data_IF_220763360888
#
_entry.id   IF_220763360888
#
_cell.length_a   1.000
_cell.length_b   1.000
_cell.length_c   1.000
_cell.angle_alpha   90.00
_cell.angle_beta   90.00
_cell.angle_gamma   90.00
#
_symmetry.space_group_name_H-M   'P 1'
#
loop_
_entity.id
_entity.type
_entity.pdbx_description
1 polymer ?
#
# COMPACT_ATOMS: atom_id res chain seq x y z
N UNK A 1 -21.48 54.36 -10.10
CA UNK A 1 -22.70 53.40 -11.51
C UNK A 1 -22.25 51.74 -11.37
N UNK A 2 -23.84 51.84 -11.02
CA UNK A 2 -23.97 50.26 -10.95
C UNK A 2 -25.66 50.78 -11.26
N UNK A 3 -25.89 49.56 -12.81
CA UNK A 3 -27.24 49.05 -13.22
C UNK A 3 -26.90 48.07 -13.59
N UNK A 4 -27.68 47.30 -13.71
CA UNK A 4 -28.05 45.20 -13.56
C UNK A 4 -28.85 44.85 -15.12
N UNK A 5 -28.73 44.20 -15.48
CA UNK A 5 -29.66 43.30 -16.44
C UNK A 5 -30.20 41.73 -16.00
N UNK A 6 -31.64 41.19 -15.97
CA UNK A 6 -32.51 40.49 -15.38
C UNK A 6 -32.12 38.75 -16.09
N UNK A 7 -32.64 38.17 -15.19
CA UNK A 7 -33.01 36.94 -15.90
C UNK A 7 -33.86 36.96 -16.85
N UNK A 8 -33.71 35.67 -17.44
CA UNK A 8 -34.90 34.59 -18.55
C UNK A 8 -34.61 33.32 -18.22
N UNK A 9 -35.41 32.59 -18.06
CA UNK A 9 -35.60 31.29 -18.43
C UNK A 9 -36.25 30.78 -19.61
N UNK A 10 -35.70 29.71 -20.26
CA UNK A 10 -36.95 28.97 -20.62
C UNK A 10 -36.21 27.43 -20.96
N UNK A 11 -37.31 26.31 -21.18
CA UNK A 11 -37.28 25.32 -20.68
C UNK A 11 -37.32 24.36 -22.58
N UNK A 12 -36.87 23.05 -22.47
CA UNK A 12 -36.98 22.05 -23.33
C UNK A 12 -37.16 21.86 -24.62
N UNK A 13 -36.59 21.04 -25.90
CA UNK A 13 -36.18 19.43 -25.47
C UNK A 13 -35.16 18.96 -26.43
N UNK A 14 -34.42 18.07 -26.22
CA UNK A 14 -33.75 17.32 -26.81
C UNK A 14 -34.02 17.18 -28.11
N UNK A 15 -32.38 17.27 -28.84
CA UNK A 15 -32.10 16.74 -29.82
C UNK A 15 -30.60 16.58 -29.67
N UNK A 16 -29.79 15.57 -30.12
CA UNK A 16 -28.18 14.44 -30.30
C UNK A 16 -27.49 15.52 -30.56
N UNK A 17 -26.17 14.43 -30.76
CA UNK A 17 -24.69 14.83 -30.49
C UNK A 17 -23.80 15.06 -29.90
N UNK A 18 -22.75 14.35 -29.24
CA UNK A 18 -21.88 13.62 -30.36
C UNK A 18 -20.56 14.27 -29.39
N UNK A 19 -20.08 12.51 -29.29
CA UNK A 19 -18.34 11.98 -29.10
C UNK A 19 -17.44 13.22 -28.17
N UNK A 20 -17.07 13.22 -27.43
CA UNK A 20 -15.79 13.73 -27.01
C UNK A 20 -14.65 12.80 -26.84
N UNK A 21 -13.75 13.19 -27.11
CA UNK A 21 -12.64 12.23 -27.66
C UNK A 21 -12.09 12.18 -25.96
N UNK A 22 -12.29 11.19 -25.32
CA UNK A 22 -11.59 10.78 -23.77
C UNK A 22 -9.96 10.23 -24.21
N UNK A 23 -9.19 11.32 -24.32
CA UNK A 23 -7.60 11.23 -24.41
C UNK A 23 -7.05 10.94 -23.05
N UNK A 24 -8.23 9.96 -22.33
CA UNK A 24 -6.88 9.06 -21.26
C UNK A 24 -5.84 8.72 -21.69
N UNK A 25 -4.80 9.10 -21.15
CA UNK A 25 -3.35 8.47 -20.66
C UNK A 25 -4.12 7.71 -19.74
N UNK A 26 -4.24 6.13 -19.58
CA UNK A 26 -3.84 5.48 -18.33
C UNK A 26 -2.51 5.29 -18.22
N UNK A 27 -2.06 5.64 -17.12
CA UNK A 27 -0.66 5.21 -16.84
C UNK A 27 -0.51 3.75 -16.66
N UNK A 28 0.08 2.90 -17.34
CA UNK A 28 0.62 1.57 -16.77
C UNK A 28 1.50 1.15 -15.60
N UNK A 29 1.44 2.08 -15.18
CA UNK A 29 2.25 1.78 -13.63
C UNK A 29 1.91 0.94 -12.34
N UNK A 30 1.13 0.76 -12.39
CA UNK A 30 0.88 -0.25 -11.48
C UNK A 30 1.30 -1.57 -11.33
N UNK A 31 2.05 -1.68 -12.40
CA UNK A 31 2.08 -3.33 -12.33
C UNK A 31 3.79 -4.04 -12.31
N UNK A 32 4.77 -3.26 -12.64
CA UNK A 32 5.87 -3.44 -12.27
C UNK A 32 6.76 -4.08 -11.25
N UNK A 33 5.78 -3.55 -10.05
CA UNK A 33 6.83 -3.86 -8.52
C UNK A 33 5.75 -5.05 -7.97
N UNK A 34 4.86 -5.67 -8.12
CA UNK A 34 3.91 -6.25 -8.31
C UNK A 34 4.42 -8.09 -8.43
N UNK A 35 4.84 -8.00 -9.05
CA UNK A 35 5.10 -9.23 -9.95
C UNK A 35 6.53 -10.37 -9.34
N UNK A 36 6.23 -11.22 -9.18
CA UNK A 36 7.11 -12.49 -8.70
C UNK A 36 7.97 -12.08 -7.58
N UNK A 37 6.87 -11.86 -6.54
CA UNK A 37 7.30 -11.43 -4.86
C UNK A 37 7.33 -12.98 -3.93
N UNK A 38 6.67 -13.93 -4.22
CA UNK A 38 6.93 -15.10 -4.24
C UNK A 38 7.97 -15.93 -4.36
N UNK A 39 8.77 -16.49 -3.88
CA UNK A 39 9.89 -17.54 -4.64
C UNK A 39 9.25 -18.66 -5.14
N UNK A 40 7.95 -19.13 -4.97
CA UNK A 40 7.47 -19.99 -6.22
C UNK A 40 6.53 -19.67 -6.99
N UNK A 41 6.09 -18.33 -7.03
CA UNK A 41 5.41 -17.93 -7.98
C UNK A 41 6.21 -16.90 -9.29
N UNK A 42 7.19 -17.31 -10.08
CA UNK A 42 8.08 -16.66 -11.04
C UNK A 42 6.58 -15.21 -11.57
N UNK A 43 7.14 -14.21 -11.79
CA UNK A 43 6.44 -13.17 -12.11
C UNK A 43 6.32 -12.95 -13.30
N UNK A 44 5.45 -12.64 -14.47
CA UNK A 44 5.19 -12.14 -15.63
C UNK A 44 4.49 -10.94 -16.00
N UNK A 45 4.80 -9.75 -16.58
CA UNK A 45 4.30 -8.51 -17.31
C UNK A 45 4.29 -8.90 -18.63
N UNK A 46 2.83 -8.62 -19.13
CA UNK A 46 2.55 -8.84 -20.67
C UNK A 46 2.00 -7.23 -20.80
N UNK A 47 2.22 -6.52 -21.78
CA UNK A 47 1.79 -5.29 -22.56
C UNK A 47 1.41 -5.86 -24.03
N UNK A 48 -0.16 -5.42 -24.17
CA UNK A 48 -0.53 -5.38 -25.16
C UNK A 48 -1.08 -4.27 -25.91
N UNK A 49 -0.36 -4.21 -27.08
CA UNK A 49 -0.22 -2.29 -27.62
C UNK A 49 -0.84 -2.69 -29.30
N UNK A 50 -2.08 -1.76 -29.59
CA UNK A 50 -2.15 -1.99 -30.55
C UNK A 50 -1.40 -1.08 -31.91
N UNK A 51 -1.06 -1.97 -32.90
CA UNK A 51 -0.28 -1.52 -34.16
C UNK A 51 -0.74 0.07 -34.83
N UNK A 52 -2.51 -0.04 -35.11
CA UNK A 52 -2.75 0.69 -35.90
C UNK A 52 -2.70 1.89 -35.05
N UNK A 53 -2.31 2.18 -33.77
CA UNK A 53 -2.31 3.44 -32.67
C UNK A 53 -1.08 4.14 -32.91
N UNK A 54 -0.73 4.84 -33.66
CA UNK A 54 0.88 5.91 -34.27
C UNK A 54 1.29 6.28 -32.32
N UNK A 55 0.33 6.61 -31.39
CA UNK A 55 0.69 6.18 -29.85
C UNK A 55 1.58 5.25 -29.17
N UNK A 56 0.55 4.28 -29.45
CA UNK A 56 1.16 2.66 -28.91
C UNK A 56 2.18 2.30 -29.80
N UNK A 57 2.38 2.54 -30.95
CA UNK A 57 3.56 2.27 -31.99
C UNK A 57 4.70 2.94 -31.16
N UNK A 58 5.03 3.98 -30.92
CA UNK A 58 5.81 4.99 -30.54
C UNK A 58 5.95 4.09 -28.91
N UNK A 59 5.34 4.03 -28.12
CA UNK A 59 5.78 3.57 -26.52
C UNK A 59 6.02 2.32 -26.81
N UNK A 60 5.90 1.34 -28.08
CA UNK A 60 6.34 -0.10 -28.29
C UNK A 60 8.04 0.36 -28.79
N UNK A 61 8.44 1.20 -30.03
CA UNK A 61 9.58 1.94 -30.36
C UNK A 61 10.18 2.08 -29.10
N UNK A 62 10.05 3.18 -28.18
CA UNK A 62 10.92 3.62 -27.62
C UNK A 62 10.32 2.57 -26.20
N UNK A 63 10.10 1.67 -25.76
CA UNK A 63 9.78 0.97 -24.13
C UNK A 63 10.62 0.81 -23.55
N UNK A 64 11.94 0.53 -23.89
CA UNK A 64 12.72 0.29 -22.97
C UNK A 64 13.38 1.87 -22.35
N UNK A 65 13.51 2.98 -23.11
CA UNK A 65 13.97 4.32 -22.98
C UNK A 65 12.90 4.29 -21.67
N UNK A 66 11.46 4.64 -22.40
CA UNK A 66 10.35 5.13 -21.35
C UNK A 66 10.39 4.31 -19.69
N UNK A 67 10.62 2.90 -20.17
CA UNK A 67 10.62 2.36 -18.75
C UNK A 67 11.63 2.69 -17.72
N UNK A 68 13.10 3.12 -18.04
CA UNK A 68 13.99 3.09 -17.71
C UNK A 68 14.11 4.92 -17.24
N UNK A 69 13.45 5.41 -17.66
CA UNK A 69 13.03 6.90 -17.33
C UNK A 69 12.15 7.32 -16.36
N UNK A 70 11.52 6.17 -16.38
CA UNK A 70 9.83 6.40 -15.04
C UNK A 70 10.29 6.86 -13.72
N UNK A 71 11.47 6.51 -13.28
CA UNK A 71 12.33 6.94 -12.08
C UNK A 71 12.83 8.22 -11.80
N UNK A 72 13.53 9.16 -12.77
CA UNK A 72 14.17 10.07 -13.21
C UNK A 72 13.28 11.31 -13.19
N UNK A 73 11.68 10.94 -12.95
CA UNK A 73 10.78 12.24 -13.07
C UNK A 73 9.45 11.63 -12.34
N UNK A 74 9.96 11.71 -10.73
CA UNK A 74 8.51 11.83 -9.83
C UNK A 74 8.48 13.05 -9.78
N UNK A 75 7.26 13.29 -10.12
CA UNK A 75 6.45 14.49 -10.03
C UNK A 75 6.41 14.45 -8.59
N UNK A 76 6.92 15.80 -8.19
CA UNK A 76 6.67 16.28 -6.68
C UNK A 76 5.28 15.81 -6.63
N UNK A 77 4.86 14.95 -5.94
CA UNK A 77 3.26 15.03 -5.70
C UNK A 77 3.97 15.74 -3.97
N UNK A 78 2.49 16.39 -4.05
CA UNK A 78 2.53 17.79 -2.41
C UNK A 78 2.21 16.17 -1.83
N UNK A 79 2.46 15.64 -1.08
CA UNK A 79 2.34 15.36 0.04
C UNK A 79 2.68 15.93 1.44
N UNK A 80 1.61 15.86 2.10
CA UNK A 80 1.82 16.68 3.19
C UNK A 80 1.86 15.90 4.16
N UNK A 81 3.16 15.89 4.68
CA UNK A 81 4.14 14.74 5.65
C UNK A 81 3.32 14.88 6.77
N UNK A 82 3.20 13.59 7.42
CA UNK A 82 2.65 13.32 9.06
C UNK A 82 1.44 13.35 8.84
N UNK A 83 0.63 14.10 7.75
CA UNK A 83 -0.82 14.35 7.69
C UNK A 83 -1.56 13.20 8.02
N UNK A 84 -2.70 13.99 8.88
CA UNK A 84 -3.55 12.50 10.13
C UNK A 84 -3.68 10.92 9.27
N UNK A 85 -4.26 11.45 8.44
CA UNK A 85 -4.71 10.62 7.49
C UNK A 85 -3.07 9.25 6.86
N UNK A 86 -2.32 10.28 6.89
CA UNK A 86 -1.20 9.09 6.52
C UNK A 86 -0.46 8.42 7.47
N UNK A 87 -0.53 8.91 8.72
CA UNK A 87 -0.43 8.29 9.80
C UNK A 87 -1.27 7.32 10.63
N UNK A 88 -2.24 7.61 10.43
CA UNK A 88 -3.71 6.28 10.78
C UNK A 88 -3.68 5.06 10.06
N UNK A 89 -2.63 5.20 8.67
CA UNK A 89 -2.70 4.28 7.38
C UNK A 89 -1.43 3.50 7.43
N UNK A 90 -0.55 4.38 7.86
CA UNK A 90 1.14 4.18 7.57
C UNK A 90 1.79 3.81 8.99
N UNK A 91 1.03 4.03 9.99
CA UNK A 91 2.64 4.37 10.81
C UNK A 91 2.63 2.99 11.75
N UNK A 92 1.74 2.52 11.97
CA UNK A 92 1.81 0.53 12.46
C UNK A 92 2.95 0.17 11.89
N UNK A 93 2.41 0.28 10.79
CA UNK A 93 2.91 -0.79 9.35
C UNK A 93 4.64 -0.43 9.02
N UNK A 94 4.71 1.15 9.51
CA UNK A 94 6.41 1.67 9.30
C UNK A 94 6.67 1.16 10.66
N UNK A 95 6.57 1.16 11.81
CA UNK A 95 7.06 1.35 12.84
C UNK A 95 7.13 -0.59 12.77
N UNK A 96 6.40 -1.53 12.39
CA UNK A 96 6.79 -2.78 12.15
C UNK A 96 8.04 -3.09 11.00
N UNK A 97 8.08 -2.37 9.77
CA UNK A 97 8.56 -2.29 8.73
C UNK A 97 9.82 -2.07 9.56
N UNK A 98 9.99 -0.79 10.23
CA UNK A 98 11.29 -0.14 10.52
C UNK A 98 12.27 -1.19 11.63
N UNK A 99 11.45 -1.78 12.72
CA UNK A 99 11.65 -2.89 13.55
C UNK A 99 12.51 -4.32 13.15
N UNK A 100 11.72 -4.59 11.21
CA UNK A 100 12.20 -5.87 10.58
C UNK A 100 13.52 -5.09 10.24
N UNK A 101 13.70 -4.05 9.72
CA UNK A 101 14.97 -3.46 9.15
C UNK A 101 16.11 -3.47 10.03
N UNK A 102 16.08 -3.06 11.34
CA UNK A 102 17.14 -2.32 12.51
C UNK A 102 17.46 -4.00 13.16
N UNK A 103 16.45 -4.86 13.51
CA UNK A 103 17.10 -6.28 13.81
C UNK A 103 16.69 -7.42 13.13
N UNK A 104 17.80 -8.02 13.09
CA UNK A 104 17.60 -9.60 12.28
C UNK A 104 17.28 -10.78 12.72
N UNK A 105 16.65 -10.39 14.23
CA UNK A 105 15.94 -11.48 14.85
C UNK A 105 14.53 -11.07 14.12
N UNK A 106 13.83 -10.09 13.80
CA UNK A 106 12.80 -9.99 13.11
C UNK A 106 12.51 -10.30 11.80
N UNK A 107 13.39 -11.01 10.92
CA UNK A 107 13.36 -11.42 9.64
C UNK A 107 12.55 -12.24 9.85
N UNK A 108 12.85 -13.10 10.36
CA UNK A 108 11.47 -14.83 10.01
C UNK A 108 10.10 -13.96 10.32
N UNK A 109 8.77 -14.59 9.72
CA UNK A 109 7.79 -14.14 9.93
C UNK A 109 7.15 -14.29 11.37
N UNK A 110 7.58 -15.58 12.22
CA UNK A 110 7.53 -16.19 13.48
C UNK A 110 7.91 -15.69 14.02
N UNK A 111 9.16 -14.44 14.38
CA UNK A 111 9.11 -13.32 14.88
C UNK A 111 8.37 -11.83 15.38
N UNK A 112 6.86 -12.17 15.19
CA UNK A 112 6.26 -10.85 16.07
C UNK A 112 6.03 -11.10 17.41
N UNK A 113 6.47 -12.35 18.11
CA UNK A 113 6.13 -12.58 19.35
C UNK A 113 7.19 -12.39 20.43
N UNK A 114 8.32 -12.08 19.78
CA UNK A 114 9.65 -11.83 20.37
C UNK A 114 10.47 -10.59 20.88
N UNK A 115 9.51 -9.59 21.02
CA UNK A 115 9.88 -8.23 21.30
C UNK A 115 10.26 -8.02 22.19
N UNK A 116 10.29 -8.89 23.79
CA UNK A 116 10.82 -8.65 24.77
C UNK A 116 12.46 -8.86 24.36
N UNK A 117 12.99 -9.66 23.93
CA UNK A 117 14.38 -9.76 23.48
C UNK A 117 14.85 -8.94 22.54
N UNK A 118 14.38 -8.27 22.00
CA UNK A 118 14.46 -7.00 21.08
C UNK A 118 13.75 -5.68 21.53
N UNK A 119 14.17 -4.98 22.32
CA UNK A 119 13.93 -3.34 22.76
C UNK A 119 14.76 -2.73 22.28
N UNK A 120 15.61 -2.80 22.14
CA UNK A 120 16.67 -1.69 21.19
C UNK A 120 16.17 -1.71 19.57
N UNK A 121 15.67 -2.18 19.12
CA UNK A 121 14.76 -2.50 17.38
C UNK A 121 13.78 -0.99 17.74
N UNK A 122 12.78 -1.26 18.99
CA UNK A 122 11.74 -0.39 18.61
C UNK A 122 12.27 0.89 18.99
N UNK A 123 13.29 1.12 20.08
CA UNK A 123 13.69 2.21 20.49
C UNK A 123 14.51 3.00 19.04
N UNK A 124 15.18 2.02 18.28
CA UNK A 124 15.54 2.94 17.24
C UNK A 124 14.78 3.52 16.27
N UNK A 125 13.70 2.78 16.36
CA UNK A 125 12.65 3.22 15.29
C UNK A 125 11.91 4.21 15.66
N UNK A 126 11.63 4.58 17.42
CA UNK A 126 11.22 6.01 17.91
C UNK A 126 12.17 7.21 17.50
N UNK A 127 13.23 6.18 17.99
CA UNK A 127 14.79 8.18 17.83
C UNK A 127 14.74 7.91 16.06
N UNK A 128 14.37 7.22 14.98
CA UNK A 128 14.63 7.78 13.61
C UNK A 128 13.38 8.35 13.50
N UNK A 129 12.31 8.23 14.15
CA UNK A 129 10.85 8.94 14.11
C UNK A 129 11.21 10.32 14.23
N UNK A 130 11.81 10.28 15.62
CA UNK A 130 11.75 11.83 16.66
C UNK A 130 12.66 12.74 15.32
N UNK A 131 14.21 12.09 15.24
CA UNK A 131 15.08 12.77 14.29
C UNK A 131 14.36 13.51 12.84
N UNK A 132 13.35 12.10 12.50
CA UNK A 132 12.92 13.17 11.24
C UNK A 132 11.51 13.98 11.03
N UNK A 133 10.70 14.40 12.50
CA UNK A 133 9.47 15.22 13.10
C UNK A 133 10.56 16.82 13.19
N UNK A 134 11.60 16.22 13.79
CA UNK A 134 12.65 17.47 14.19
C UNK A 134 13.00 18.60 13.33
N UNK A 135 13.14 17.74 12.03
CA UNK A 135 13.12 18.14 10.72
C UNK A 135 12.06 18.86 10.07
N UNK A 136 10.61 18.51 10.55
CA UNK A 136 9.49 18.86 10.15
C UNK A 136 8.76 20.26 10.73
N UNK A 137 8.00 20.96 9.30
CA UNK A 137 7.28 22.39 10.15
C UNK A 137 6.01 22.31 11.12
N UNK A 138 6.10 20.86 11.99
CA UNK A 138 4.79 20.56 12.53
C UNK A 138 5.33 21.83 14.24
N UNK A 139 3.80 21.73 14.64
CA UNK A 139 4.24 22.46 15.99
C UNK A 139 4.34 21.00 17.29
N UNK A 140 4.79 22.05 18.28
CA UNK A 140 5.55 21.07 19.11
C UNK A 140 4.83 19.58 19.94
N UNK A 141 3.00 20.50 19.64
CA UNK A 141 1.96 19.59 19.90
C UNK A 141 1.99 18.59 19.27
N UNK A 142 2.10 18.68 17.97
CA UNK A 142 1.61 17.78 16.64
C UNK A 142 2.85 16.42 16.93
N UNK A 143 4.26 16.85 16.93
CA UNK A 143 5.34 16.43 17.51
C UNK A 143 4.66 15.23 18.19
N UNK A 144 4.13 15.55 19.61
CA UNK A 144 4.24 14.63 20.81
C UNK A 144 3.05 14.22 20.66
N UNK A 145 1.92 14.56 19.90
CA UNK A 145 1.06 13.34 19.22
C UNK A 145 1.27 12.47 18.75
N UNK A 146 2.16 12.71 17.84
CA UNK A 146 2.38 11.53 17.03
C UNK A 146 3.45 10.46 17.51
N UNK A 147 4.69 10.73 18.17
CA UNK A 147 5.27 10.46 19.56
C UNK A 147 4.39 9.19 20.69
N UNK A 148 3.52 9.52 20.68
CA UNK A 148 2.51 9.18 21.76
C UNK A 148 1.44 8.10 20.80
N UNK A 149 1.26 8.45 19.56
CA UNK A 149 0.61 7.56 19.20
C UNK A 149 1.47 6.51 18.60
N UNK A 150 2.96 6.62 18.66
CA UNK A 150 3.95 5.25 18.33
C UNK A 150 4.30 4.53 19.29
N UNK A 151 3.87 5.44 20.82
CA UNK A 151 4.39 4.96 21.71
C UNK A 151 2.88 3.87 22.51
N UNK A 152 2.13 4.36 21.95
CA UNK A 152 0.88 3.72 22.15
C UNK A 152 0.60 2.04 21.15
N UNK A 153 0.94 2.10 19.90
CA UNK A 153 1.49 1.51 18.79
C UNK A 153 2.10 0.02 19.38
N UNK A 154 3.43 0.29 20.25
CA UNK A 154 4.89 -0.49 20.42
C UNK A 154 4.13 -0.99 21.90
N UNK A 155 3.19 -0.34 22.67
CA UNK A 155 2.79 -0.58 24.07
C UNK A 155 1.51 -1.68 23.70
N UNK A 156 0.47 -2.01 22.77
CA UNK A 156 -0.40 -2.18 22.07
C UNK A 156 0.27 -3.66 21.01
N UNK A 157 1.14 -3.68 20.42
CA UNK A 157 1.75 -4.50 20.19
C UNK A 157 2.99 -5.64 20.86
N UNK A 158 3.09 -4.77 22.14
CA UNK A 158 3.72 -5.95 23.54
C UNK A 158 2.59 -6.70 23.90
N UNK A 159 1.37 -6.20 24.38
CA UNK A 159 0.12 -6.59 24.85
C UNK A 159 -0.74 -7.78 24.07
N UNK A 160 -0.43 -7.94 22.95
CA UNK A 160 -0.99 -8.46 21.54
C UNK A 160 -0.06 -9.84 21.89
N UNK A 161 1.30 -9.63 21.48
CA UNK A 161 2.34 -10.74 21.60
C UNK A 161 2.32 -11.44 22.99
N UNK A 162 2.43 -11.26 24.14
CA UNK A 162 2.35 -10.94 25.46
C UNK A 162 0.99 -12.44 25.21
N UNK A 163 -0.30 -11.78 25.08
CA UNK A 163 -1.47 -12.93 25.30
C UNK A 163 -0.88 -14.11 23.93
N UNK A 164 -0.05 -13.90 22.70
CA UNK A 164 -0.27 -14.90 21.93
C UNK A 164 0.38 -15.95 22.46
N UNK A 165 1.58 -15.67 22.71
CA UNK A 165 2.94 -16.28 23.37
C UNK A 165 2.29 -17.18 24.41
N UNK A 166 1.46 -16.40 25.22
CA UNK A 166 0.83 -17.56 26.77
C UNK A 166 0.34 -17.76 26.60
N UNK A 167 -0.77 -18.31 25.21
CA UNK A 167 -1.54 -19.45 24.44
C UNK A 167 -1.23 -20.17 23.86
N UNK A 168 0.70 -20.22 23.55
CA UNK A 168 1.34 -21.21 22.83
C UNK A 168 0.87 -21.31 21.39
N UNK A 169 0.13 -20.38 21.21
CA UNK A 169 -0.10 -20.37 19.38
C UNK A 169 1.22 -19.57 18.38
N UNK A 170 1.42 -20.13 17.74
CA UNK A 170 2.31 -19.34 16.44
C UNK A 170 1.78 -17.71 16.29
N UNK A 171 3.03 -16.77 16.59
CA UNK A 171 2.50 -15.26 16.18
C UNK A 171 3.26 -14.77 15.21
N UNK A 172 2.51 -14.70 14.24
CA UNK A 172 3.28 -14.12 12.55
C UNK A 172 3.17 -12.37 12.46
N UNK A 173 3.99 -12.12 11.58
CA UNK A 173 3.66 -10.80 10.60
C UNK A 173 2.79 -10.69 10.04
N UNK A 174 2.46 -11.49 9.57
CA UNK A 174 1.45 -11.67 7.71
C UNK A 174 1.25 -12.34 7.00
N UNK A 175 1.88 -13.88 7.68
CA UNK A 175 1.62 -14.97 6.06
C UNK A 175 0.56 -16.22 6.80
N UNK A 176 0.10 -15.74 7.88
CA UNK A 176 -0.93 -16.56 8.45
C UNK A 176 -2.78 -16.42 8.81
N UNK A 177 -3.22 -16.86 9.35
CA UNK A 177 -4.96 -16.57 9.35
C UNK A 177 -4.72 -15.26 10.53
N UNK A 178 -5.99 -14.20 10.15
CA UNK A 178 -5.75 -13.53 10.96
C UNK A 178 -5.75 -12.96 12.38
N UNK A 179 -6.04 -14.44 13.24
CA UNK A 179 -5.97 -14.25 15.09
C UNK A 179 -4.56 -14.21 15.22
N UNK A 180 -3.90 -15.05 14.24
CA UNK A 180 -2.55 -15.27 14.42
C UNK A 180 -1.24 -14.73 13.89
N UNK A 181 -1.52 -13.45 12.96
CA UNK A 181 -0.80 -12.26 12.75
C UNK A 181 -1.19 -11.41 13.34
N UNK A 182 -0.17 -10.36 13.53
CA UNK A 182 -0.20 -8.83 13.84
C UNK A 182 -0.69 -7.86 12.53
N UNK A 183 -0.20 -7.99 11.46
CA UNK A 183 -0.25 -7.03 10.64
C UNK A 183 -1.87 -7.77 9.69
N UNK A 184 -3.09 -6.92 10.06
CA UNK A 184 -4.12 -6.83 8.96
C UNK A 184 -4.50 -6.40 8.11
N UNK A 185 -5.30 -7.03 7.08
CA UNK A 185 -6.05 -6.24 5.94
C UNK A 185 -7.13 -5.34 5.88
N UNK A 186 -6.74 -4.22 5.66
CA UNK A 186 -7.67 -3.11 5.41
C UNK A 186 -9.21 -3.28 5.21
N UNK A 187 -9.17 -4.27 4.13
CA UNK A 187 -10.77 -4.27 3.74
C UNK A 187 -11.34 -6.02 3.94
N UNK A 188 -10.59 -6.37 4.72
CA UNK A 188 -11.04 -7.87 5.22
C UNK A 188 -10.98 -7.85 7.39
N UNK A 189 -11.86 -6.78 8.20
CA UNK A 189 -11.54 -6.62 9.02
C UNK A 189 -11.86 -8.02 9.52
N UNK A 190 -11.09 -8.70 11.04
CA UNK A 190 -11.97 -9.42 11.64
C UNK A 190 -13.58 -9.62 11.66
N UNK A 191 -14.49 -10.56 11.64
CA UNK A 191 -15.70 -10.20 11.82
C UNK A 191 -16.12 -10.60 13.43
N UNK A 192 -14.61 -11.46 14.19
CA UNK A 192 -14.82 -11.53 15.49
C UNK A 192 -13.64 -11.52 15.96
N UNK A 193 -12.83 -10.29 16.60
CA UNK A 193 -11.00 -10.11 17.04
C UNK A 193 -11.52 -10.08 18.47
N UNK A 194 -10.92 -11.20 19.44
CA UNK A 194 -11.05 -10.54 20.61
C UNK A 194 -10.31 -9.49 21.23
N UNK A 195 -9.08 -9.04 20.58
CA UNK A 195 -8.66 -7.31 20.64
C UNK A 195 -9.08 -6.38 20.00
N UNK A 196 -9.30 -5.34 20.48
CA UNK A 196 -9.84 -4.32 19.22
C UNK A 196 -8.30 -3.63 18.71
N UNK A 197 -7.23 -3.51 19.48
CA UNK A 197 -6.01 -3.10 19.28
C UNK A 197 -5.48 -3.57 17.98
N UNK A 198 -5.85 -4.34 17.32
CA UNK A 198 -5.66 -5.35 16.41
C UNK A 198 -6.13 -4.86 15.10
N UNK A 199 -7.15 -3.92 15.39
CA UNK A 199 -7.48 -3.18 14.14
C UNK A 199 -6.31 -2.13 14.14
N UNK A 200 -5.65 -1.71 14.71
CA UNK A 200 -5.06 -1.07 15.00
C UNK A 200 -3.42 -0.80 14.05
N UNK A 201 -3.34 -2.13 13.44
CA UNK A 201 -2.47 -2.64 12.81
C UNK A 201 -3.08 -3.06 11.40
N UNK A 202 -3.73 -2.50 10.99
CA UNK A 202 -4.25 -2.21 9.53
C UNK A 202 -3.20 -1.81 8.35
N UNK A 203 -3.14 -2.85 7.98
CA UNK A 203 -1.30 -2.84 6.96
C UNK A 203 -1.83 -2.75 5.48
N UNK A 204 -2.00 -1.69 4.67
CA UNK A 204 -2.41 -2.31 3.32
C UNK A 204 -1.31 -2.63 2.55
N UNK A 205 -1.19 -4.10 1.86
CA UNK A 205 -0.30 -4.95 0.92
C UNK A 205 0.08 -3.89 -0.17
N UNK A 206 -0.79 -3.01 -0.53
CA UNK A 206 -0.63 -2.18 -1.99
C UNK A 206 -1.09 -0.82 -1.16
N UNK A 207 0.26 0.28 -1.40
CA UNK A 207 -0.70 1.96 -1.51
C UNK A 207 -1.19 2.54 -2.49
N UNK A 208 -1.89 1.70 -3.49
CA UNK A 208 -2.45 1.69 -4.29
C UNK A 208 -3.87 1.01 -4.98
N UNK A 209 -4.67 1.28 -4.52
CA UNK A 209 -6.46 0.42 -5.76
C UNK A 209 -4.92 0.01 -6.84
N UNK A 210 -6.23 -1.52 -6.56
CA UNK A 210 -5.92 -2.50 -7.57
C UNK A 210 -7.23 -2.90 -8.19
N UNK A 211 -7.19 -2.78 -9.00
CA UNK A 211 -8.20 -3.96 -9.46
C UNK A 211 -8.29 -5.70 -9.71
N UNK A 212 -9.61 -6.58 -8.88
CA UNK A 212 -9.17 -7.16 -8.73
C UNK A 212 -8.71 -8.50 -9.33
N UNK A 213 -7.54 -9.05 -8.85
CA UNK A 213 -6.83 -10.14 -9.62
C UNK A 213 -8.03 -11.11 -10.42
N UNK A 214 -7.77 -11.18 -12.23
CA UNK A 214 -8.33 -12.27 -12.54
C UNK A 214 -7.67 -13.21 -12.47
N UNK A 215 -8.29 -14.92 -12.66
CA UNK A 215 -7.51 -15.98 -12.60
C UNK A 215 -7.20 -16.13 -14.01
N UNK A 216 -5.62 -16.05 -14.43
CA UNK A 216 -5.29 -16.74 -15.66
C UNK A 216 -5.36 -18.07 -15.70
N UNK A 217 -6.23 -18.85 -16.38
CA UNK A 217 -6.02 -20.66 -16.81
C UNK A 217 -5.36 -20.73 -17.87
N UNK A 218 -4.00 -20.89 -17.92
CA UNK A 218 -3.08 -20.90 -18.95
C UNK A 218 -3.33 -22.50 -19.59
N UNK A 219 -3.45 -22.70 -20.84
CA UNK A 219 -3.76 -23.75 -21.65
C UNK A 219 -2.21 -24.04 -22.53
N UNK A 220 -2.16 -25.08 -22.92
CA UNK A 220 -1.21 -25.01 -23.99
C UNK A 220 -1.94 -25.31 -25.42
N UNK A 221 -1.19 -25.27 -26.52
CA UNK A 221 -1.75 -24.84 -27.62
C UNK A 221 -2.84 -25.98 -28.23
N UNK A 222 -2.63 -27.13 -27.40
CA UNK A 222 -3.69 -28.38 -27.85
C UNK A 222 -4.36 -28.56 -26.83
N UNK A 223 -5.01 -27.35 -26.01
CA UNK A 223 -5.97 -27.10 -25.22
C UNK A 223 -6.24 -27.76 -23.63
N UNK A 224 -5.26 -29.01 -23.23
CA UNK A 224 -4.19 -29.44 -22.17
C UNK A 224 -4.23 -28.10 -21.13
N UNK A 225 -4.26 -28.73 -20.07
CA UNK A 225 -3.84 -27.70 -18.82
C UNK A 225 -2.46 -27.49 -18.62
N UNK A 226 -2.29 -26.15 -19.00
CA UNK A 226 -0.43 -25.78 -18.38
C UNK A 226 -0.41 -26.53 -16.64
N UNK A 227 0.27 -27.70 -16.63
CA UNK A 227 0.61 -27.72 -15.08
C UNK A 227 2.22 -27.39 -15.61
N UNK A 228 2.22 -26.36 -14.45
CA UNK A 228 4.02 -25.91 -14.11
C UNK A 228 4.52 -26.80 -13.27
N UNK A 229 5.52 -27.44 -13.69
CA UNK A 229 6.10 -28.80 -12.81
C UNK A 229 7.11 -27.88 -11.82
N UNK A 230 6.82 -28.46 -10.93
CA UNK A 230 7.84 -27.20 -9.51
C UNK A 230 9.17 -27.21 -10.49
#
# INVERSE_FOLDING_TARGET
MRSPCRSASCAGPATSWSRTPTSRCKPVSGSCSRVGRQRGKPGLVVTLLNLHKPRDRTHHEQFRAFHMSFYRAVEATSVTPFASRALDRALAATLVAGARHVEAGFTHDDAAGTLETHPHALEAVRGALEAKLGLSELTEAERTAVLDRLDALIAAWGEIAAVQTRSGDDFRFGSHAPPQRLLQEPLKPLATDPDPRRAWFAAGRSMRETEPSALLLPRRPDGSAFKATP
#
